data_IF_295551239206
#
_entry.id   IF_295551239206
#
_cell.length_a   1.000
_cell.length_b   1.000
_cell.length_c   1.000
_cell.angle_alpha   90.00
_cell.angle_beta   90.00
_cell.angle_gamma   90.00
#
_symmetry.space_group_name_H-M   'P 1'
#
loop_
_entity.id
_entity.type
_entity.pdbx_description
1 polymer ?
#
# COMPACT_ATOMS: atom_id res chain seq x y z
N UNK A 1 -22.72 15.17 -5.47
CA UNK A 1 -22.56 13.41 -5.64
C UNK A 1 -23.42 12.70 -4.44
N UNK A 2 -24.05 11.48 -4.32
CA UNK A 2 -24.35 10.46 -3.29
C UNK A 2 -23.74 9.41 -3.36
N UNK A 3 -22.25 8.92 -2.59
CA UNK A 3 -21.08 8.28 -2.43
C UNK A 3 -21.72 7.33 -1.49
N UNK A 4 -21.38 6.13 -1.54
CA UNK A 4 -21.40 4.83 -1.34
C UNK A 4 -20.06 4.38 -0.61
N UNK A 5 -19.64 4.20 0.30
CA UNK A 5 -18.10 3.61 0.76
C UNK A 5 -17.86 2.59 1.08
N UNK A 6 -17.55 1.30 0.88
CA UNK A 6 -17.48 0.38 1.88
C UNK A 6 -16.44 0.25 2.53
N UNK A 7 -15.92 0.61 3.66
CA UNK A 7 -14.55 1.06 4.30
C UNK A 7 -14.71 2.86 4.95
N UNK A 8 -13.38 2.96 4.27
CA UNK A 8 -13.42 5.16 4.98
C UNK A 8 -13.08 5.34 5.95
N UNK A 9 -12.62 4.31 6.66
CA UNK A 9 -12.13 4.83 8.22
C UNK A 9 -10.64 4.67 8.21
N UNK A 10 -10.42 3.76 7.39
CA UNK A 10 -8.51 3.29 7.34
C UNK A 10 -7.99 4.36 6.71
N UNK A 11 -6.36 3.81 6.73
CA UNK A 11 -5.19 5.04 6.78
C UNK A 11 -5.69 5.20 5.38
N UNK A 12 -5.87 4.64 3.85
CA UNK A 12 -6.13 5.13 2.95
C UNK A 12 -7.36 6.10 2.61
N UNK A 13 -8.29 5.22 3.19
CA UNK A 13 -10.16 5.67 2.84
C UNK A 13 -10.13 7.01 3.39
N UNK A 14 -9.75 7.27 4.58
CA UNK A 14 -10.25 8.25 5.41
C UNK A 14 -9.45 9.78 4.92
N UNK A 15 -8.59 9.86 4.38
CA UNK A 15 -8.09 11.04 3.30
C UNK A 15 -8.63 10.62 2.32
N UNK A 16 -9.11 10.04 1.34
CA UNK A 16 -10.41 10.16 0.67
C UNK A 16 -11.38 10.53 0.90
N UNK A 17 -11.88 10.16 1.94
CA UNK A 17 -13.08 10.66 2.64
C UNK A 17 -13.35 12.22 2.97
N UNK A 18 -12.42 12.30 3.45
CA UNK A 18 -11.83 14.18 4.14
C UNK A 18 -11.69 14.89 2.37
N UNK A 19 -11.43 14.41 1.38
CA UNK A 19 -11.18 15.29 -0.16
C UNK A 19 -12.93 14.83 -0.58
N UNK A 20 -13.24 14.25 -0.49
CA UNK A 20 -15.15 14.31 -1.23
C UNK A 20 -15.75 15.07 -0.16
N UNK A 21 -15.96 15.00 1.28
CA UNK A 21 -16.39 16.23 2.04
C UNK A 21 -15.68 17.35 1.40
N UNK A 22 -15.04 17.87 1.72
CA UNK A 22 -14.16 19.10 1.38
C UNK A 22 -14.65 19.66 -0.29
N UNK A 23 -14.92 18.65 -1.27
CA UNK A 23 -15.83 19.01 -2.46
C UNK A 23 -16.98 18.79 -2.72
N UNK A 24 -17.44 18.56 -1.47
CA UNK A 24 -19.38 18.91 -1.19
C UNK A 24 -19.78 17.65 -1.47
N UNK A 25 -19.19 16.82 -1.45
CA UNK A 25 -20.02 15.04 -1.50
C UNK A 25 -20.58 14.86 -0.37
N UNK A 26 -21.55 14.31 -0.81
CA UNK A 26 -22.25 13.33 0.69
C UNK A 26 -21.82 11.89 0.49
N UNK A 27 -20.99 11.25 1.66
CA UNK A 27 -20.51 10.51 1.53
C UNK A 27 -21.38 9.57 2.91
N UNK A 28 -21.82 8.54 2.47
CA UNK A 28 -22.07 6.95 3.35
C UNK A 28 -21.19 6.02 3.73
N UNK A 29 -20.99 5.62 4.88
CA UNK A 29 -19.40 4.76 5.13
C UNK A 29 -20.02 3.81 5.41
N UNK A 30 -20.00 2.36 4.93
CA UNK A 30 -20.36 1.16 5.45
C UNK A 30 -18.83 0.95 6.44
N UNK A 31 -19.36 0.63 8.20
CA UNK A 31 -18.12 0.74 9.03
C UNK A 31 -18.81 -0.65 9.73
N UNK A 32 -18.08 -1.55 10.66
CA UNK A 32 -18.67 -1.61 11.34
C UNK A 32 -18.45 -1.24 12.76
N UNK A 33 -18.08 0.26 12.98
CA UNK A 33 -18.36 0.96 14.15
C UNK A 33 -16.91 0.96 15.31
N UNK A 34 -16.12 0.07 14.56
CA UNK A 34 -14.80 -0.21 15.79
C UNK A 34 -13.40 1.29 15.74
N UNK A 35 -13.50 1.86 14.88
CA UNK A 35 -12.84 2.43 13.88
C UNK A 35 -13.06 4.40 15.00
N UNK A 36 -12.39 5.05 15.25
CA UNK A 36 -12.26 6.36 15.62
C UNK A 36 -13.23 7.31 14.61
N UNK A 37 -14.57 7.69 15.51
CA UNK A 37 -15.23 8.33 13.80
C UNK A 37 -15.49 9.61 13.95
N UNK A 38 -14.35 10.16 15.22
CA UNK A 38 -14.19 11.61 15.08
C UNK A 38 -13.44 12.85 14.02
N UNK A 39 -12.66 11.72 13.29
CA UNK A 39 -11.90 11.84 12.02
C UNK A 39 -12.83 12.96 11.01
N UNK A 40 -13.91 13.10 11.34
CA UNK A 40 -14.82 13.67 9.86
C UNK A 40 -15.50 15.20 10.56
N UNK A 41 -15.74 15.78 9.43
CA UNK A 41 -17.15 17.10 10.09
C UNK A 41 -18.17 16.33 9.97
N UNK A 42 -19.36 16.03 10.50
CA UNK A 42 -20.39 14.85 10.34
C UNK A 42 -21.42 15.57 9.73
N UNK A 43 -21.36 16.94 9.25
CA UNK A 43 -22.40 17.20 8.21
C UNK A 43 -22.80 16.88 6.94
N UNK A 44 -21.76 15.84 6.32
CA UNK A 44 -21.70 15.89 4.83
C UNK A 44 -21.57 14.06 5.11
N UNK A 45 -21.45 13.35 6.06
CA UNK A 45 -20.73 11.65 6.41
C UNK A 45 -21.93 11.41 6.60
N UNK A 46 -22.61 10.33 6.59
CA UNK A 46 -23.50 9.51 7.39
C UNK A 46 -22.57 7.90 7.51
N UNK A 47 -23.16 7.46 8.52
CA UNK A 47 -22.45 6.01 8.91
C UNK A 47 -23.62 4.87 8.95
N UNK A 48 -23.08 4.28 8.23
CA UNK A 48 -24.06 2.89 8.12
C UNK A 48 -23.31 1.68 8.61
N UNK A 49 -24.18 1.52 9.92
CA UNK A 49 -23.06 0.15 10.62
C UNK A 49 -23.69 -1.39 10.48
N UNK A 50 -22.64 -1.75 10.09
CA UNK A 50 -22.55 -2.97 9.36
C UNK A 50 -21.06 -3.90 8.90
N UNK A 51 -21.24 -5.55 8.57
CA UNK A 51 -20.18 -6.04 7.90
C UNK A 51 -20.60 -5.88 6.14
N UNK A 52 -19.66 -5.71 5.60
CA UNK A 52 -19.27 -5.83 4.33
C UNK A 52 -19.19 -7.50 3.29
N UNK A 53 -19.70 -8.54 4.54
CA UNK A 53 -20.62 -9.53 4.53
C UNK A 53 -21.55 -9.80 5.05
N UNK A 54 -22.67 -9.15 5.21
CA UNK A 54 -23.92 -9.06 5.40
C UNK A 54 -24.67 -8.92 3.78
N UNK A 55 -24.68 -9.86 3.31
CA UNK A 55 -25.65 -9.38 2.30
C UNK A 55 -26.82 -8.67 2.55
N UNK A 56 -27.56 -9.10 3.31
CA UNK A 56 -29.09 -8.80 3.67
C UNK A 56 -28.77 -6.80 4.19
N UNK A 57 -28.02 -6.69 5.21
CA UNK A 57 -27.92 -5.21 5.13
C UNK A 57 -26.85 -4.63 3.35
N UNK A 58 -26.38 -4.85 2.92
CA UNK A 58 -25.87 -4.23 1.81
C UNK A 58 -26.99 -4.35 0.66
N UNK A 59 -27.81 -5.47 0.99
CA UNK A 59 -29.07 -4.91 0.02
C UNK A 59 -29.68 -4.07 0.44
N UNK A 60 -29.93 -3.86 1.56
CA UNK A 60 -30.64 -3.21 2.34
C UNK A 60 -30.88 -1.61 2.07
N UNK A 61 -29.22 -1.20 1.90
CA UNK A 61 -28.62 -0.25 1.38
C UNK A 61 -28.67 0.25 0.21
N UNK A 62 -28.88 -0.52 -0.60
CA UNK A 62 -28.68 -0.59 -1.96
C UNK A 62 -30.13 -0.26 -2.57
N UNK A 63 -31.31 -0.86 -1.41
CA UNK A 63 -32.31 -0.23 -2.20
C UNK A 63 -33.40 0.60 -2.14
N UNK A 64 -32.92 1.46 -0.50
CA UNK A 64 -33.34 2.44 0.27
C UNK A 64 -32.60 3.54 -0.46
N UNK A 65 -31.43 3.37 -1.13
CA UNK A 65 -30.55 4.19 -1.30
C UNK A 65 -30.15 4.64 -2.53
N UNK A 66 -30.51 5.81 -3.55
CA UNK A 66 -29.72 6.04 -4.45
C UNK A 66 -28.26 6.44 -4.77
N UNK A 67 -27.41 5.91 -5.13
CA UNK A 67 -25.87 6.47 -5.02
C UNK A 67 -25.23 6.28 -6.28
N UNK A 68 -24.55 7.45 -6.79
CA UNK A 68 -23.99 7.62 -7.78
C UNK A 68 -23.00 6.54 -8.34
N UNK A 69 -22.11 6.57 -7.35
CA UNK A 69 -20.90 5.98 -6.88
C UNK A 69 -20.34 5.25 -5.66
N UNK A 70 -20.00 4.23 -6.18
CA UNK A 70 -19.60 2.87 -4.77
C UNK A 70 -17.81 3.01 -5.20
N UNK A 71 -17.36 3.26 -3.91
CA UNK A 71 -16.06 2.97 -3.78
C UNK A 71 -15.85 1.44 -2.55
N UNK A 72 -14.71 0.84 -3.67
CA UNK A 72 -14.98 -0.55 -2.72
C UNK A 72 -13.45 -0.78 -2.27
N UNK A 73 -13.06 -0.03 -1.18
CA UNK A 73 -11.93 0.15 -0.50
C UNK A 73 -10.93 -1.15 0.41
N UNK A 74 -11.94 -2.17 0.38
CA UNK A 74 -11.25 -3.26 1.95
C UNK A 74 -11.94 -4.84 1.11
N UNK A 75 -12.14 -4.91 -0.21
CA UNK A 75 -12.03 -6.53 -0.78
C UNK A 75 -10.54 -6.73 -1.07
N UNK A 76 -10.61 -7.75 -0.43
CA UNK A 76 -9.38 -9.08 -0.59
C UNK A 76 -9.68 -10.36 -1.27
N UNK A 77 -10.80 -10.86 -0.97
CA UNK A 77 -10.83 -11.61 -1.76
C UNK A 77 -12.19 -11.67 -2.95
N UNK A 78 -12.19 -13.29 -4.13
CA UNK A 78 -13.08 -12.61 -5.54
C UNK A 78 -13.84 -12.77 -4.94
N UNK A 79 -14.41 -13.06 -3.52
CA UNK A 79 -15.99 -13.48 -2.93
C UNK A 79 -16.97 -12.28 -2.47
N UNK A 80 -15.45 -11.27 -2.12
CA UNK A 80 -15.97 -9.62 -1.36
C UNK A 80 -16.05 -9.19 -2.77
N UNK A 81 -15.69 -9.70 -3.71
CA UNK A 81 -15.44 -8.80 -4.98
C UNK A 81 -17.25 -9.10 -5.56
N UNK A 82 -17.30 -10.42 -5.70
CA UNK A 82 -18.50 -10.95 -6.27
C UNK A 82 -19.97 -10.71 -5.53
N UNK A 83 -19.43 -10.36 -4.33
CA UNK A 83 -20.82 -9.97 -3.20
C UNK A 83 -21.30 -8.53 -3.33
N UNK A 84 -20.20 -7.65 -4.13
CA UNK A 84 -20.53 -5.98 -4.13
C UNK A 84 -21.02 -5.71 -5.96
N UNK A 85 -20.68 -7.11 -6.51
CA UNK A 85 -21.67 -7.38 -8.29
C UNK A 85 -23.03 -7.97 -7.84
N UNK A 86 -23.21 -8.57 -7.28
CA UNK A 86 -24.37 -9.63 -6.82
C UNK A 86 -25.59 -8.43 -6.36
N UNK A 87 -24.98 -7.88 -5.32
CA UNK A 87 -25.91 -6.44 -4.64
C UNK A 87 -26.19 -5.54 -5.42
N UNK A 88 -25.08 -4.76 -5.67
CA UNK A 88 -25.08 -3.42 -6.40
C UNK A 88 -25.27 -3.46 -8.15
N UNK A 89 -24.92 -4.14 -8.53
CA UNK A 89 -25.19 -4.27 -10.64
C UNK A 89 -26.62 -3.81 -10.67
N UNK A 90 -26.57 -3.23 -11.66
CA UNK A 90 -27.82 -2.26 -12.17
C UNK A 90 -28.25 -1.31 -11.13
N UNK A 91 -27.99 -1.08 -9.72
CA UNK A 91 -28.41 -0.52 -8.89
C UNK A 91 -27.42 0.46 -8.80
N UNK A 92 -26.32 1.14 -8.61
CA UNK A 92 -25.16 2.19 -9.03
C UNK A 92 -24.35 2.11 -10.27
N UNK A 93 -24.17 3.00 -10.83
CA UNK A 93 -23.67 3.12 -12.46
C UNK A 93 -21.92 3.01 -12.28
N UNK A 94 -21.51 3.40 -11.31
CA UNK A 94 -20.05 3.33 -11.15
C UNK A 94 -19.47 2.77 -9.96
N UNK A 95 -18.69 1.91 -10.14
CA UNK A 95 -17.51 1.47 -9.09
C UNK A 95 -15.85 1.61 -9.13
N UNK A 96 -15.08 2.06 -8.16
CA UNK A 96 -14.29 2.74 -7.83
C UNK A 96 -13.81 1.64 -6.91
N UNK A 97 -12.81 0.83 -7.44
CA UNK A 97 -11.81 -0.35 -6.53
C UNK A 97 -10.63 0.30 -6.09
N UNK A 98 -10.06 -0.09 -4.87
CA UNK A 98 -8.74 -0.48 -4.43
C UNK A 98 -7.90 -1.46 -4.96
N UNK A 99 -7.50 -1.47 -5.89
CA UNK A 99 -5.96 -2.83 -6.04
C UNK A 99 -5.07 -2.34 -5.76
N UNK A 100 -4.23 -3.16 -5.76
CA UNK A 100 -2.58 -3.17 -5.55
C UNK A 100 -1.73 -3.79 -6.87
N UNK A 101 -0.07 -3.33 -6.53
CA UNK A 101 0.61 -3.78 -7.64
C UNK A 101 1.05 -4.74 -7.03
N UNK A 102 0.69 -5.49 -6.55
CA UNK A 102 0.98 -6.92 -5.82
C UNK A 102 0.25 -8.46 -7.28
N UNK A 103 -0.60 -7.53 -8.12
CA UNK A 103 -1.07 -8.52 -8.81
C UNK A 103 -0.24 -8.57 -9.89
N UNK A 104 0.70 -7.72 -10.54
CA UNK A 104 1.71 -8.05 -11.31
C UNK A 104 2.90 -8.81 -10.76
N UNK A 105 3.26 -8.61 -9.11
CA UNK A 105 4.11 -9.23 -8.73
C UNK A 105 4.16 -10.77 -8.28
N UNK A 106 2.92 -11.36 -8.75
CA UNK A 106 2.80 -12.62 -8.60
C UNK A 106 3.04 -13.37 -10.46
N UNK A 107 3.33 -12.58 -11.36
CA UNK A 107 3.29 -13.04 -12.65
C UNK A 107 4.71 -13.75 -12.98
N UNK A 108 4.91 -14.57 -13.81
CA UNK A 108 6.00 -15.17 -13.77
C UNK A 108 6.93 -14.41 -14.82
N UNK A 109 6.24 -13.59 -15.59
CA UNK A 109 7.27 -12.18 -16.57
C UNK A 109 7.32 -10.86 -15.72
N UNK A 110 8.62 -10.47 -15.50
CA UNK A 110 8.63 -8.86 -14.79
C UNK A 110 9.05 -8.41 -15.55
N UNK A 111 8.86 -6.88 -16.25
CA UNK A 111 9.55 -6.16 -16.73
C UNK A 111 9.24 -4.93 -17.02
N UNK A 112 10.28 -4.24 -16.23
CA UNK A 112 10.31 -2.60 -16.16
C UNK A 112 10.47 -1.72 -16.96
N UNK A 113 9.71 -0.71 -16.70
CA UNK A 113 8.38 -0.28 -16.27
C UNK A 113 7.82 -0.88 -15.94
N UNK A 114 6.86 -0.96 -15.53
CA UNK A 114 5.47 -2.08 -15.42
C UNK A 114 4.18 -1.40 -15.92
N UNK A 115 3.11 -1.77 -17.01
CA UNK A 115 2.10 -0.87 -17.57
C UNK A 115 1.14 -1.59 -16.46
N UNK A 116 0.40 -1.37 -17.20
CA UNK A 116 -1.41 -1.38 -16.20
C UNK A 116 -1.67 -2.66 -17.13
N UNK A 117 -1.04 -3.10 -18.27
CA UNK A 117 -1.54 -4.09 -19.06
C UNK A 117 -0.84 -5.21 -18.76
N UNK A 118 0.28 -5.56 -18.01
CA UNK A 118 1.28 -6.38 -17.82
C UNK A 118 0.26 -7.33 -16.41
N UNK A 119 -0.37 -7.02 -15.96
CA UNK A 119 -1.61 -8.01 -15.37
C UNK A 119 -1.84 -9.11 -16.06
N UNK A 120 -1.78 -9.36 -16.67
CA UNK A 120 -2.12 -10.12 -17.84
C UNK A 120 -1.07 -11.40 -18.39
N UNK A 121 -0.47 -11.44 -17.64
CA UNK A 121 0.88 -12.31 -17.85
C UNK A 121 0.56 -13.66 -16.63
N UNK A 122 1.28 -14.83 -17.46
CA UNK A 122 0.86 -15.67 -16.60
C UNK A 122 1.22 -15.59 -15.00
N UNK A 123 0.45 -16.48 -14.10
CA UNK A 123 0.58 -16.67 -12.80
C UNK A 123 2.07 -16.98 -12.51
N UNK A 124 2.80 -16.93 -11.84
CA UNK A 124 4.60 -17.58 -11.07
C UNK A 124 3.98 -19.12 -10.64
N UNK A 125 4.79 -20.00 -10.58
CA UNK A 125 4.47 -21.35 -9.83
C UNK A 125 4.26 -20.46 -8.50
N UNK A 126 3.55 -21.22 -7.45
CA UNK A 126 3.43 -20.59 -6.13
C UNK A 126 4.61 -21.20 -5.16
N UNK A 127 5.03 -20.04 -4.54
CA UNK A 127 6.30 -20.29 -3.81
C UNK A 127 5.80 -20.01 -2.19
N UNK A 128 5.71 -21.48 -1.57
CA UNK A 128 5.20 -21.08 0.11
C UNK A 128 5.52 -19.96 0.98
N UNK A 129 7.43 -19.78 0.58
CA UNK A 129 7.51 -19.03 1.37
C UNK A 129 8.29 -17.94 0.80
N UNK A 130 7.57 -17.27 0.06
CA UNK A 130 7.71 -15.96 -0.39
C UNK A 130 7.72 -15.11 0.46
N UNK A 131 8.61 -14.07 0.46
CA UNK A 131 8.75 -12.35 1.03
C UNK A 131 8.07 -11.54 0.56
N UNK A 132 7.15 -12.00 0.53
CA UNK A 132 6.03 -10.70 -0.75
C UNK A 132 4.52 -10.97 -0.96
N UNK A 133 3.94 -12.00 0.07
CA UNK A 133 2.69 -12.08 0.41
C UNK A 133 2.27 -12.44 -1.05
N UNK A 134 1.96 -13.25 -1.62
CA UNK A 134 2.17 -14.29 -3.01
C UNK A 134 0.30 -14.41 -2.78
N UNK A 135 0.16 -14.87 -1.74
CA UNK A 135 -1.46 -15.34 -1.75
C UNK A 135 -2.57 -13.24 -2.22
N UNK A 136 -2.03 -13.24 -1.42
CA UNK A 136 -2.52 -12.03 -1.39
C UNK A 136 -2.91 -11.25 -2.91
N UNK A 137 -1.34 -11.17 -3.67
CA UNK A 137 -1.52 -10.69 -5.19
C UNK A 137 -2.44 -11.49 -5.58
N UNK A 138 -2.54 -13.10 -5.49
CA UNK A 138 -3.32 -13.98 -6.14
C UNK A 138 -5.00 -13.64 -6.12
N UNK A 139 -5.13 -12.99 -5.02
CA UNK A 139 -6.70 -13.08 -4.81
C UNK A 139 -6.97 -12.01 -5.24
N UNK A 140 -6.16 -10.69 -4.78
CA UNK A 140 -6.68 -9.30 -5.42
C UNK A 140 -6.54 -9.30 -6.96
N UNK A 141 -5.91 -9.71 -7.55
CA UNK A 141 -5.90 -10.71 -9.51
C UNK A 141 -7.30 -10.76 -9.91
N UNK A 142 -7.94 -12.13 -9.33
CA UNK A 142 -9.08 -12.55 -9.18
C UNK A 142 -10.07 -11.53 -8.28
N UNK A 143 -10.11 -10.47 -7.52
CA UNK A 143 -10.78 -9.61 -7.36
C UNK A 143 -10.78 -8.82 -8.68
N UNK A 144 -9.82 -8.38 -9.52
CA UNK A 144 -9.88 -7.63 -10.19
C UNK A 144 -10.87 -8.27 -11.87
N UNK A 145 -10.63 -9.73 -11.67
CA UNK A 145 -11.08 -10.46 -12.57
C UNK A 145 -13.09 -10.33 -12.77
N UNK A 146 -12.95 -10.66 -11.42
CA UNK A 146 -14.50 -10.86 -11.20
C UNK A 146 -15.21 -9.06 -11.74
N UNK A 147 -14.41 -7.76 -11.29
CA UNK A 147 -15.22 -6.58 -11.17
C UNK A 147 -14.96 -6.24 -13.20
N UNK A 148 -13.69 -6.63 -13.48
CA UNK A 148 -13.70 -6.22 -14.65
C UNK A 148 -14.98 -7.46 -15.72
N UNK A 149 -14.92 -8.53 -15.50
CA UNK A 149 -16.06 -9.58 -15.79
C UNK A 149 -17.43 -8.36 -15.83
N UNK A 150 -17.71 -7.86 -14.63
CA UNK A 150 -18.83 -6.89 -14.46
C UNK A 150 -18.87 -5.84 -15.28
N UNK A 151 -17.98 -5.20 -15.34
CA UNK A 151 -17.86 -4.43 -16.30
C UNK A 151 -18.23 -4.67 -17.78
N UNK A 152 -17.63 -5.50 -17.98
CA UNK A 152 -17.53 -5.99 -19.68
C UNK A 152 -19.07 -6.41 -20.10
N UNK A 153 -20.00 -6.90 -18.96
CA UNK A 153 -21.24 -7.41 -18.71
C UNK A 153 -22.44 -5.78 -19.07
N UNK A 154 -21.60 -5.14 -18.86
CA UNK A 154 -22.18 -3.67 -18.57
C UNK A 154 -23.18 -3.45 -17.09
N UNK A 155 -22.63 -3.84 -16.03
CA UNK A 155 -23.26 -3.90 -14.53
C UNK A 155 -22.58 -2.96 -14.31
N UNK A 156 -21.51 -2.32 -14.33
CA UNK A 156 -21.16 -1.05 -13.29
C UNK A 156 -19.79 -0.48 -14.82
N UNK A 157 -19.71 1.03 -14.83
CA UNK A 157 -18.50 1.35 -14.60
C UNK A 157 -17.22 1.49 -13.78
N UNK A 158 -16.52 0.89 -13.86
CA UNK A 158 -15.90 0.04 -13.26
C UNK A 158 -14.37 0.75 -13.50
N UNK A 159 -13.42 1.28 -12.43
CA UNK A 159 -12.24 1.96 -12.52
C UNK A 159 -11.53 1.18 -11.27
N UNK A 160 -10.11 1.24 -11.54
CA UNK A 160 -9.21 0.73 -10.52
C UNK A 160 -7.95 1.43 -10.25
N UNK A 161 -7.82 1.39 -8.85
CA UNK A 161 -5.96 2.33 -8.54
C UNK A 161 -5.33 0.99 -7.83
N UNK A 162 -3.94 0.48 -8.56
CA UNK A 162 -2.78 -0.39 -7.97
C UNK A 162 -2.18 0.83 -8.00
N UNK A 163 -1.76 0.78 -6.09
CA UNK A 163 -0.76 1.31 -5.41
C UNK A 163 -0.01 0.50 -4.68
N UNK A 164 1.55 0.59 -5.42
CA UNK A 164 2.81 -0.28 -3.99
C UNK A 164 2.40 0.05 -2.95
N UNK A 165 3.51 0.81 -2.02
CA UNK A 165 3.73 1.26 -0.51
C UNK A 165 2.92 2.27 -0.63
N UNK A 166 2.28 2.32 0.48
CA UNK A 166 1.34 3.84 0.59
C UNK A 166 1.98 4.07 1.90
N UNK A 167 2.33 4.92 2.10
CA UNK A 167 3.58 6.02 3.14
C UNK A 167 2.97 7.61 4.10
N UNK A 168 2.71 7.71 4.70
CA UNK A 168 2.62 8.49 5.23
C UNK A 168 2.21 8.30 7.16
N UNK A 169 1.62 9.54 7.92
CA UNK A 169 1.44 9.97 8.67
C UNK A 169 0.24 9.15 9.12
N UNK A 170 0.25 7.85 9.74
CA UNK A 170 -0.98 6.60 10.19
C UNK A 170 -0.79 5.30 9.48
N UNK A 171 0.44 5.48 8.87
CA UNK A 171 0.46 4.43 7.94
C UNK A 171 0.39 2.88 9.18
N UNK A 172 -0.55 2.06 9.20
CA UNK A 172 -0.99 0.88 9.98
C UNK A 172 0.55 0.01 10.07
N UNK A 173 1.17 -0.10 8.82
CA UNK A 173 2.29 -0.86 8.49
C UNK A 173 3.42 -0.58 9.52
N UNK A 174 3.60 0.77 9.75
CA UNK A 174 4.72 1.87 9.85
C UNK A 174 5.99 1.74 9.44
N UNK A 175 5.86 1.18 7.76
CA UNK A 175 7.29 0.85 7.45
C UNK A 175 8.37 1.83 7.51
N UNK A 176 7.86 3.16 7.32
CA UNK A 176 8.93 4.76 7.54
C UNK A 176 9.40 4.44 9.09
N UNK A 177 8.79 3.86 9.83
CA UNK A 177 8.74 4.58 11.28
C UNK A 177 10.14 2.77 11.66
N UNK A 178 10.12 1.73 10.98
CA UNK A 178 10.84 0.77 11.23
C UNK A 178 12.46 1.27 11.03
N UNK A 179 12.70 2.01 10.07
CA UNK A 179 13.72 2.88 9.59
C UNK A 179 14.38 3.97 10.23
N UNK A 180 13.28 4.77 10.30
CA UNK A 180 13.39 6.32 10.84
C UNK A 180 14.25 6.08 12.67
N UNK A 181 13.48 4.92 13.29
CA UNK A 181 13.85 4.46 14.62
C UNK A 181 15.19 4.17 14.74
N UNK A 182 15.85 2.80 13.78
CA UNK A 182 16.86 2.17 13.43
C UNK A 182 17.67 3.35 13.27
N UNK A 183 17.74 4.47 12.49
CA UNK A 183 18.68 5.40 12.01
C UNK A 183 18.65 6.54 13.14
N UNK A 184 17.92 6.43 13.67
CA UNK A 184 18.04 7.71 14.94
C UNK A 184 18.76 6.95 16.05
N UNK A 185 19.03 5.56 16.11
CA UNK A 185 19.77 5.42 17.25
C UNK A 185 20.90 5.42 17.13
N UNK A 186 21.34 5.75 15.92
CA UNK A 186 22.64 5.52 15.84
C UNK A 186 23.49 4.60 15.38
N UNK A 187 22.60 2.93 15.53
CA UNK A 187 23.43 2.14 15.69
C UNK A 187 23.55 1.26 14.47
N UNK A 188 24.39 0.27 14.35
CA UNK A 188 24.51 -0.59 12.38
C UNK A 188 23.19 -1.16 12.34
N UNK A 189 22.40 -0.57 10.82
CA UNK A 189 21.47 -0.99 10.08
C UNK A 189 21.87 -2.35 9.56
N UNK A 190 21.17 -3.38 9.74
CA UNK A 190 20.76 -4.78 8.76
C UNK A 190 20.38 -4.26 7.72
N UNK A 191 21.30 -4.44 6.20
CA UNK A 191 20.45 -4.01 5.38
C UNK A 191 20.40 -5.74 4.15
N UNK A 192 19.28 -5.73 3.82
CA UNK A 192 18.71 -6.95 3.94
C UNK A 192 19.46 -7.16 1.92
N UNK A 193 19.98 -8.31 1.81
CA UNK A 193 21.08 -8.55 0.71
C UNK A 193 21.81 -7.43 0.04
N UNK A 194 22.09 -6.74 -1.04
CA UNK A 194 22.75 -5.18 -1.31
C UNK A 194 22.04 -3.68 -1.27
N UNK A 195 20.59 -4.21 -1.15
CA UNK A 195 19.80 -3.17 -0.81
C UNK A 195 20.05 -2.31 -2.17
N UNK A 196 19.86 -2.83 -3.19
CA UNK A 196 19.77 -2.12 -5.16
C UNK A 196 18.65 -2.12 -5.38
N UNK A 197 17.62 -3.29 -4.82
CA UNK A 197 16.66 -3.34 -5.73
C UNK A 197 15.53 -1.88 -5.42
N UNK A 198 15.19 -1.46 -6.55
CA UNK A 198 14.74 -0.42 -6.93
C UNK A 198 13.43 -0.98 -6.44
N UNK A 199 12.70 0.36 -6.10
CA UNK A 199 10.77 0.28 -5.57
C UNK A 199 10.47 1.79 -5.51
N UNK A 200 8.98 1.82 -5.88
CA UNK A 200 8.33 2.94 -5.61
C UNK A 200 7.06 2.81 -4.39
N UNK A 201 7.22 4.12 -3.71
CA UNK A 201 5.94 3.98 -2.46
C UNK A 201 4.99 5.01 -3.22
N UNK A 202 4.03 5.76 -2.76
CA UNK A 202 3.11 6.77 -2.85
C UNK A 202 2.94 7.32 -1.59
N UNK A 203 2.95 8.46 -1.65
CA UNK A 203 2.20 9.35 -0.35
C UNK A 203 0.63 9.38 -0.75
N UNK A 204 0.05 8.76 0.83
CA UNK A 204 -0.92 8.72 1.15
C UNK A 204 -1.88 9.76 0.34
N UNK A 205 -1.72 10.93 0.76
CA UNK A 205 -2.63 12.29 0.34
C UNK A 205 -2.59 12.43 -1.49
N UNK A 206 -1.47 12.31 -1.56
CA UNK A 206 -1.52 11.68 -3.24
C UNK A 206 -2.29 10.75 -3.82
N UNK A 207 -2.36 9.66 -3.15
CA UNK A 207 -2.85 8.36 -3.85
C UNK A 207 -4.81 8.81 -3.40
N UNK A 208 -5.11 9.74 -2.37
CA UNK A 208 -6.25 9.92 -2.25
C UNK A 208 -6.52 10.92 -3.02
N UNK A 209 -6.24 11.62 -3.30
CA UNK A 209 -5.86 13.00 -4.47
C UNK A 209 -7.02 11.73 -5.56
N UNK A 210 -5.48 10.88 -6.12
CA UNK A 210 -6.23 10.22 -7.80
C UNK A 210 -7.33 9.45 -7.55
N UNK A 211 -7.48 8.92 -6.12
CA UNK A 211 -8.94 8.18 -6.25
C UNK A 211 -10.43 9.44 -6.73
N UNK A 212 -10.07 10.61 -5.73
CA UNK A 212 -11.00 11.67 -6.09
C UNK A 212 -10.95 12.19 -7.64
N UNK A 213 -9.82 12.37 -8.88
CA UNK A 213 -9.90 12.42 -9.56
C UNK A 213 -10.30 11.57 -10.78
N UNK A 214 -10.26 10.01 -10.15
CA UNK A 214 -11.03 9.21 -11.15
C UNK A 214 -12.64 9.79 -11.22
N UNK A 215 -12.97 10.02 -10.15
CA UNK A 215 -14.67 10.39 -9.99
C UNK A 215 -14.77 11.93 -11.08
N UNK A 216 -13.76 12.56 -11.29
CA UNK A 216 -14.18 13.30 -12.42
C UNK A 216 -13.79 13.34 -13.42
N UNK A 217 -12.97 12.06 -13.75
CA UNK A 217 -12.56 11.96 -15.26
C UNK A 217 -13.59 10.90 -15.97
N UNK A 218 -14.22 11.12 -16.96
CA UNK A 218 -14.88 10.21 -17.63
C UNK A 218 -14.28 9.31 -18.06
N UNK A 219 -13.04 9.28 -19.12
CA UNK A 219 -12.10 8.78 -19.17
C UNK A 219 -11.40 7.41 -18.84
N UNK A 220 -11.68 7.79 -17.18
CA UNK A 220 -10.74 6.85 -16.43
C UNK A 220 -11.97 5.35 -16.47
N UNK A 221 -13.05 5.38 -16.79
CA UNK A 221 -14.27 4.28 -16.65
C UNK A 221 -13.44 2.98 -17.72
N UNK A 222 -13.35 1.97 -17.26
CA UNK A 222 -12.64 0.93 -17.71
C UNK A 222 -11.21 0.83 -17.53
N UNK A 223 -10.96 1.35 -16.97
CA UNK A 223 -9.39 1.56 -16.69
C UNK A 223 -9.03 1.30 -15.32
N UNK A 224 -7.45 1.09 -15.02
CA UNK A 224 -7.14 1.01 -14.19
C UNK A 224 -5.49 1.95 -14.12
N UNK A 225 -5.10 2.30 -12.54
CA UNK A 225 -4.18 3.17 -13.43
C UNK A 225 -3.18 2.65 -11.74
N UNK A 226 -1.99 2.88 -12.17
CA UNK A 226 -0.76 2.57 -11.32
C UNK A 226 -0.25 4.27 -10.64
N UNK A 227 -1.03 3.97 -9.03
CA UNK A 227 -0.44 5.26 -8.88
C UNK A 227 0.66 5.17 -7.40
N UNK A 228 1.57 5.53 -8.20
CA UNK A 228 3.42 5.85 -7.52
C UNK A 228 3.92 6.66 -7.84
N UNK A 229 4.95 7.24 -6.61
CA UNK A 229 5.66 8.51 -6.72
C UNK A 229 6.08 8.49 -7.76
N UNK A 230 6.87 9.09 -8.78
CA UNK A 230 7.36 9.35 -9.89
C UNK A 230 9.57 9.49 -8.87
N UNK A 231 9.57 9.47 -8.18
CA UNK A 231 10.52 9.13 -7.33
C UNK A 231 10.93 7.57 -7.11
N UNK A 232 11.87 7.32 -7.58
CA UNK A 232 12.15 6.11 -7.67
C UNK A 232 13.35 5.54 -6.90
N UNK A 233 13.51 4.46 -5.59
CA UNK A 233 14.48 4.57 -4.96
C UNK A 233 14.59 2.76 -4.60
N UNK A 234 15.84 2.63 -4.91
CA UNK A 234 16.90 1.42 -3.84
C UNK A 234 16.63 1.55 -2.30
N UNK A 235 16.44 0.72 -1.82
CA UNK A 235 16.56 1.23 -0.58
C UNK A 235 17.57 1.71 0.46
N UNK A 236 18.98 1.50 -0.33
CA UNK A 236 20.11 2.41 -0.26
C UNK A 236 19.88 3.93 -0.60
N UNK A 237 19.08 4.24 -1.95
CA UNK A 237 19.17 5.36 -1.89
C UNK A 237 17.93 5.47 -0.62
N UNK A 238 16.42 4.96 -0.55
CA UNK A 238 15.89 5.74 0.82
C UNK A 238 16.36 6.14 1.96
N UNK A 239 17.57 5.24 2.41
CA UNK A 239 17.65 5.38 3.45
C UNK A 239 19.28 6.21 3.50
N UNK A 240 19.55 6.90 2.17
CA UNK A 240 20.37 8.00 2.35
C UNK A 240 19.54 9.20 2.23
N UNK A 241 18.48 9.27 1.41
CA UNK A 241 17.76 10.38 1.43
C UNK A 241 16.87 10.58 3.25
N UNK A 242 16.45 9.10 3.95
CA UNK A 242 15.84 9.82 5.12
C UNK A 242 17.00 9.91 6.29
N UNK A 243 18.28 9.15 6.16
CA UNK A 243 19.90 10.18 6.82
C UNK A 243 19.54 11.08 6.87
N UNK A 244 19.69 11.93 5.33
CA UNK A 244 19.64 13.53 5.43
C UNK A 244 18.79 14.28 6.28
N UNK A 245 17.39 13.77 5.87
CA UNK A 245 16.31 14.58 6.95
C UNK A 245 16.72 14.04 8.45
N UNK A 246 16.80 13.00 8.66
CA UNK A 246 17.19 12.92 10.18
C UNK A 246 18.53 13.14 10.85
N UNK A 247 19.23 14.07 9.99
CA UNK A 247 20.85 14.75 9.81
C UNK A 247 21.51 13.34 10.83
N UNK A 248 21.65 11.85 10.88
CA UNK A 248 22.12 10.96 11.37
C UNK A 248 22.27 9.79 10.17
N UNK A 249 24.11 9.48 10.21
CA UNK A 249 24.29 8.27 9.17
C UNK A 249 24.78 6.93 9.98
N UNK A 250 24.12 5.89 10.14
CA UNK A 250 24.66 5.11 11.11
C UNK A 250 25.35 4.16 9.73
N UNK A 251 25.87 2.97 10.52
CA UNK A 251 27.17 2.00 9.63
C UNK A 251 25.68 1.17 8.94
N UNK A 252 26.02 0.86 7.79
CA UNK A 252 25.46 0.01 6.95
C UNK A 252 25.65 -1.40 6.87
N UNK A 253 25.19 -2.46 7.42
CA UNK A 253 25.44 -3.59 6.91
C UNK A 253 24.66 -4.89 6.08
N UNK A 254 25.25 -5.45 5.10
CA UNK A 254 24.71 -6.08 4.20
C UNK A 254 24.58 -7.50 4.80
N UNK A 255 23.80 -8.29 4.42
CA UNK A 255 23.50 -9.43 5.04
C UNK A 255 22.44 -10.16 4.03
N UNK A 256 23.07 -11.36 3.67
CA UNK A 256 22.42 -12.30 2.36
C UNK A 256 21.16 -12.20 2.93
N UNK A 257 20.01 -12.90 2.46
CA UNK A 257 18.59 -12.85 2.64
C UNK A 257 18.54 -14.21 3.23
N UNK A 258 19.11 -15.30 3.12
CA UNK A 258 19.41 -16.73 3.47
C UNK A 258 19.89 -17.06 4.75
N UNK A 259 20.70 -15.56 5.11
CA UNK A 259 20.99 -15.64 6.62
C UNK A 259 19.99 -15.15 7.79
N UNK A 260 18.91 -14.15 7.11
CA UNK A 260 17.82 -13.79 7.83
C UNK A 260 17.08 -14.93 8.56
N UNK A 261 17.07 -15.57 7.17
CA UNK A 261 15.68 -17.25 8.10
C UNK A 261 16.73 -17.93 8.52
N UNK A 262 18.03 -18.15 8.98
CA UNK A 262 18.50 -18.72 9.85
C UNK A 262 18.47 -17.89 11.33
N UNK A 263 18.42 -16.79 11.52
CA UNK A 263 18.50 -15.95 12.80
C UNK A 263 17.80 -16.35 13.67
N UNK A 264 18.24 -16.61 15.28
CA UNK A 264 17.27 -16.92 16.53
C UNK A 264 15.97 -15.61 16.85
N UNK A 265 16.22 -14.68 16.18
CA UNK A 265 15.01 -14.01 16.61
C UNK A 265 14.58 -13.15 15.38
N UNK A 266 13.56 -13.01 15.01
CA UNK A 266 12.94 -12.00 14.15
C UNK A 266 13.72 -10.38 13.94
N UNK A 267 13.90 -9.69 13.03
CA UNK A 267 13.96 -8.29 13.41
C UNK A 267 12.57 -7.89 13.02
N UNK A 268 11.67 -8.25 12.15
CA UNK A 268 10.22 -7.73 11.96
C UNK A 268 9.51 -9.01 12.37
N UNK A 269 8.10 -8.50 13.07
CA UNK A 269 6.70 -9.25 13.39
C UNK A 269 6.64 -9.99 12.36
N UNK A 270 6.34 -9.92 10.89
CA UNK A 270 6.44 -10.59 10.44
C UNK A 270 7.40 -11.76 9.60
N UNK A 271 8.28 -11.90 10.74
CA UNK A 271 9.46 -13.12 10.42
C UNK A 271 10.52 -12.07 9.71
N UNK A 272 11.46 -12.19 9.09
CA UNK A 272 12.27 -11.97 8.31
C UNK A 272 12.06 -11.12 7.12
N UNK A 273 10.91 -10.13 7.15
CA UNK A 273 10.44 -9.61 6.13
C UNK A 273 10.71 -8.25 6.58
N UNK A 274 11.60 -7.18 5.50
CA UNK A 274 11.90 -6.08 6.05
C UNK A 274 10.76 -5.36 4.96
N UNK A 275 11.01 -3.82 5.56
CA UNK A 275 10.10 -2.52 5.10
C UNK A 275 10.74 -2.76 3.77
N UNK A 276 9.68 -2.49 2.54
CA UNK A 276 9.57 -2.23 0.95
C UNK A 276 10.33 -3.80 0.53
N UNK A 277 10.76 -3.32 -1.05
CA UNK A 277 10.65 -4.82 -1.71
C UNK A 277 12.66 -4.81 -1.68
N UNK A 278 13.18 -6.10 -1.41
CA UNK A 278 14.23 -6.74 -0.93
C UNK A 278 14.74 -7.40 -1.59
N UNK A 279 13.91 -8.20 -3.19
CA UNK A 279 14.18 -9.48 -3.65
C UNK A 279 14.25 -9.01 -4.75
N UNK A 280 13.78 -8.21 -6.13
CA UNK A 280 13.58 -8.21 -7.25
C UNK A 280 13.37 -6.35 -7.90
N UNK A 281 14.10 -5.41 -8.40
CA UNK A 281 13.06 -4.09 -8.92
C UNK A 281 11.95 -4.44 -9.39
N UNK A 282 10.95 -3.45 -8.44
CA UNK A 282 9.91 -3.07 -9.38
C UNK A 282 9.46 -1.85 -10.01
N UNK A 283 9.22 -1.19 -10.85
CA UNK A 283 9.19 0.20 -11.44
C UNK A 283 7.43 -0.05 -11.97
N UNK A 284 6.93 0.82 -11.76
CA UNK A 284 5.86 1.15 -12.30
C UNK A 284 5.41 2.74 -12.77
N UNK A 285 5.04 2.36 -14.39
CA UNK A 285 4.59 3.51 -15.30
C UNK A 285 3.37 3.95 -14.62
N UNK A 286 3.76 5.39 -14.72
CA UNK A 286 2.45 6.17 -14.48
C UNK A 286 1.76 7.07 -15.28
N UNK A 287 2.39 6.83 -16.65
CA UNK A 287 2.31 7.79 -17.79
C UNK A 287 0.69 7.73 -17.75
N UNK A 288 -0.07 6.71 -17.87
CA UNK A 288 -1.57 6.85 -17.52
C UNK A 288 -2.39 7.96 -16.63
N UNK A 289 -1.63 8.21 -15.53
CA UNK A 289 -2.26 8.72 -14.28
C UNK A 289 -1.51 10.13 -14.78
N UNK A 290 -0.83 10.14 -15.01
CA UNK A 290 -0.05 11.61 -15.46
C UNK A 290 -1.03 12.09 -16.80
N UNK A 291 -1.46 11.47 -17.69
CA UNK A 291 -1.91 11.83 -19.02
C UNK A 291 -3.70 12.11 -18.50
N UNK A 292 -4.14 10.71 -18.04
CA UNK A 292 -5.75 10.95 -17.50
C UNK A 292 -6.19 11.62 -16.47
N UNK A 293 -5.38 11.64 -15.75
CA UNK A 293 -5.68 12.34 -14.09
C UNK A 293 -4.68 13.47 -13.36
N UNK A 294 -4.20 13.71 -14.43
CA UNK A 294 -3.31 15.16 -14.49
C UNK A 294 -2.22 14.97 -12.93
N UNK A 295 -1.94 13.35 -12.76
CA UNK A 295 -1.51 13.06 -11.60
C UNK A 295 0.24 13.62 -11.56
N UNK A 296 0.43 14.25 -10.33
CA UNK A 296 1.96 14.26 -9.64
C UNK A 296 1.89 13.78 -8.34
N UNK A 297 2.82 13.42 -8.23
CA UNK A 297 3.27 12.72 -6.72
C UNK A 297 4.14 14.18 -5.93
N UNK A 298 3.86 14.00 -4.99
CA UNK A 298 4.82 15.26 -4.04
C UNK A 298 6.31 14.62 -3.90
N UNK A 299 7.46 15.23 -4.01
CA UNK A 299 8.78 15.02 -3.53
C UNK A 299 8.65 14.29 -1.91
N UNK A 300 9.18 13.09 -1.85
CA UNK A 300 9.63 12.12 -0.75
C UNK A 300 9.91 13.55 0.34
N UNK A 301 11.02 14.65 0.05
CA UNK A 301 11.72 15.39 1.07
C UNK A 301 10.68 16.70 1.23
N UNK A 302 9.20 16.43 0.80
CA UNK A 302 8.17 17.41 1.25
C UNK A 302 7.16 16.63 2.15
N UNK A 303 6.97 15.33 1.91
CA UNK A 303 6.23 14.84 3.01
C UNK A 303 6.73 14.04 3.79
N UNK A 304 8.01 13.56 4.07
CA UNK A 304 9.03 12.73 4.85
C UNK A 304 9.00 13.40 6.09
N UNK A 305 9.14 14.73 6.54
CA UNK A 305 9.08 15.63 7.33
C UNK A 305 7.61 15.08 8.48
N UNK A 306 6.92 15.06 7.38
CA UNK A 306 5.09 15.21 8.29
C UNK A 306 5.21 14.21 8.46
N UNK A 307 5.33 12.88 8.12
CA UNK A 307 5.86 11.15 8.72
C UNK A 307 6.76 11.30 10.13
N UNK A 308 7.77 11.65 9.64
CA UNK A 308 8.58 11.68 10.86
C UNK A 308 8.24 12.41 12.20
N UNK A 309 7.96 13.61 11.88
CA UNK A 309 6.89 14.40 12.97
C UNK A 309 6.21 13.69 13.82
N UNK A 310 4.85 13.34 13.04
CA UNK A 310 3.84 12.27 13.40
C UNK A 310 4.50 11.05 14.51
N UNK A 311 5.32 10.54 13.65
CA UNK A 311 5.72 9.17 14.05
C UNK A 311 6.48 9.75 15.68
N UNK A 312 7.15 10.74 15.84
CA UNK A 312 8.00 11.30 17.03
C UNK A 312 7.06 11.74 17.85
N UNK A 313 6.26 12.50 17.66
CA UNK A 313 5.22 13.30 18.63
C UNK A 313 4.03 13.00 18.82
N UNK A 314 3.65 12.52 17.81
CA UNK A 314 2.15 11.57 18.42
C UNK A 314 2.50 10.24 18.59
N UNK A 315 2.22 9.28 17.48
CA UNK A 315 2.46 7.92 17.88
C UNK A 315 3.98 7.49 19.51
N UNK A 316 4.39 7.91 19.45
CA UNK A 316 5.84 8.06 20.45
C UNK A 316 5.69 6.23 21.40
N UNK A 317 5.54 5.46 20.06
CA UNK A 317 5.42 3.97 20.46
C UNK A 317 6.89 3.42 19.79
N UNK A 318 7.73 2.07 20.48
CA UNK A 318 8.27 1.33 19.29
C UNK A 318 7.98 1.06 17.89
N UNK A 319 9.17 0.74 17.13
CA UNK A 319 8.44 0.83 16.17
C UNK A 319 8.83 -1.31 15.83
N UNK A 320 8.06 -1.21 15.41
CA UNK A 320 7.84 -3.30 15.27
C UNK A 320 9.33 -3.95 15.09
N UNK A 321 9.66 -4.88 15.70
CA UNK A 321 10.48 -5.65 15.72
C UNK A 321 12.13 -4.88 16.78
N UNK A 322 11.59 -3.57 17.35
CA UNK A 322 12.59 -3.34 17.85
C UNK A 322 13.16 -3.77 18.91
N UNK A 323 11.96 -4.01 19.86
CA UNK A 323 12.48 -5.84 21.00
C UNK A 323 13.77 -6.06 20.99
N UNK A 324 14.24 -6.51 19.41
CA UNK A 324 15.24 -7.56 19.47
C UNK A 324 16.38 -6.40 19.07
N UNK A 325 16.44 -5.18 18.76
CA UNK A 325 17.33 -4.21 18.62
C UNK A 325 18.83 -4.59 18.66
N UNK A 326 19.13 -4.90 20.37
CA UNK A 326 19.98 -5.09 20.81
C UNK A 326 21.46 -6.37 20.06
N UNK A 327 19.99 -7.51 19.89
CA UNK A 327 20.70 -8.58 19.27
C UNK A 327 20.83 -8.27 17.57
N UNK A 328 20.21 -7.49 17.06
CA UNK A 328 20.56 -7.05 15.73
C UNK A 328 22.09 -6.56 15.86
N UNK A 329 22.19 -5.47 16.58
CA UNK A 329 23.81 -4.83 16.72
C UNK A 329 24.62 -6.02 17.26
N UNK A 330 24.28 -6.70 17.72
CA UNK A 330 25.35 -7.62 18.32
C UNK A 330 25.68 -8.61 17.06
N UNK A 331 24.60 -8.97 16.38
CA UNK A 331 24.69 -9.41 15.33
C UNK A 331 25.35 -9.38 13.91
N UNK A 332 25.12 -8.05 13.73
CA UNK A 332 25.78 -7.23 12.94
C UNK A 332 27.36 -6.65 12.92
N UNK A 333 28.06 -6.59 14.02
CA UNK A 333 29.14 -6.82 14.94
C UNK A 333 30.12 -7.89 14.29
N UNK A 334 29.27 -8.89 15.03
CA UNK A 334 29.34 -10.87 14.50
C UNK A 334 30.05 -10.71 13.33
N UNK A 335 28.82 -10.14 12.29
CA UNK A 335 28.68 -11.11 11.03
C UNK A 335 30.20 -10.14 10.33
N UNK A 336 30.04 -8.61 10.56
CA UNK A 336 31.58 -7.81 10.29
C UNK A 336 33.11 -8.81 10.45
N UNK A 337 32.71 -8.90 11.66
CA UNK A 337 34.09 -9.56 12.03
C UNK A 337 34.54 -10.79 11.21
N UNK A 338 33.28 -11.81 11.04
CA UNK A 338 33.48 -12.86 10.30
C UNK A 338 33.73 -12.97 8.70
N UNK A 339 33.38 -11.93 8.71
CA UNK A 339 33.24 -11.58 6.66
C UNK A 339 34.71 -11.14 6.74
N UNK A 340 34.66 -9.63 7.47
CA UNK A 340 36.51 -9.58 7.51
C UNK A 340 37.60 -10.60 7.95
N UNK A 341 37.27 -11.91 8.56
CA UNK A 341 38.24 -12.96 8.90
C UNK A 341 38.35 -13.78 7.53
N UNK A 342 37.35 -14.44 6.84
CA UNK A 342 37.27 -14.84 5.87
C UNK A 342 37.79 -14.44 4.68
N UNK A 343 37.86 -12.92 3.93
CA UNK A 343 38.27 -12.59 3.04
C UNK A 343 39.37 -12.35 3.51
N UNK A 344 40.16 -12.25 4.52
CA UNK A 344 41.87 -12.27 4.65
C UNK A 344 42.31 -13.70 4.77
N UNK A 345 41.51 -14.63 4.72
CA UNK A 345 41.74 -16.08 4.69
C UNK A 345 42.11 -16.50 2.73
N UNK A 346 41.22 -15.49 2.11
CA UNK A 346 40.90 -16.26 0.49
C UNK A 346 41.63 -15.06 -0.05
N UNK A 347 42.19 -13.79 0.44
CA UNK A 347 43.20 -12.84 -0.22
C UNK A 347 44.53 -13.10 0.02
#
# INVERSE_FOLDING_TARGET
MKILMIGGTGFISSNVVKLLIDEGHNVTLVTRGESNIELFDKSNVQFAYGERHDREFLAKLANENSYDVLYDMIAYTPDESQMIVDVFAGKIPRLIHTSTISVYMVSDVIRNPINEEDDKHRLMKFWDRNPFGMQYGIDKRKCEDVLWKAHNEGKFEVSMIRAPYVCGPHDPMKRDYFWIQRILDGKPLLIPGSGDYASQHVFVKDLAKAFVDLLKTEDSKGKAYNIASEEIFSLNDYLDALCNLLNTRPERVSVDLDVFEKLPFSVSPEGHAFPFNTYRTAIFSVDRAKRDLNFQSTPFEKWMPDTIDWYLNEYKKDSVGYGNRDKEVEFAEKWKRYKGELIAKVT
#
